data_IF_195099414558
#
_entry.id   IF_195099414558
#
_cell.length_a   1.000
_cell.length_b   1.000
_cell.length_c   1.000
_cell.angle_alpha   90.00
_cell.angle_beta   90.00
_cell.angle_gamma   90.00
#
_symmetry.space_group_name_H-M   'P 1'
#
loop_
_entity.id
_entity.type
_entity.pdbx_description
1 polymer ?
#
# COMPACT_ATOMS: atom_id res chain seq x y z
N UNK A 1 -26.74 7.03 40.53
CA UNK A 1 -25.85 6.18 39.73
C UNK A 1 -26.52 5.25 39.31
N UNK A 2 -26.81 5.57 37.91
CA UNK A 2 -27.35 4.16 37.04
C UNK A 2 -26.61 3.02 37.07
N UNK A 3 -26.66 1.74 37.63
CA UNK A 3 -26.10 0.63 37.61
C UNK A 3 -26.99 0.22 36.09
N UNK A 4 -25.36 -0.78 35.84
CA UNK A 4 -26.22 -1.78 34.14
C UNK A 4 -27.05 -2.36 34.62
N UNK A 5 -28.40 -2.39 33.70
CA UNK A 5 -29.45 -3.89 33.58
C UNK A 5 -29.04 -5.09 34.14
N UNK A 6 -29.58 -5.80 34.78
CA UNK A 6 -28.63 -6.77 34.57
C UNK A 6 -28.57 -7.86 33.59
N UNK A 7 -29.92 -7.37 32.57
CA UNK A 7 -29.65 -8.17 31.22
C UNK A 7 -28.63 -7.54 29.98
N UNK A 8 -28.49 -6.05 30.63
CA UNK A 8 -27.14 -5.79 29.17
C UNK A 8 -25.89 -6.33 30.50
N UNK A 9 -25.79 -6.55 31.68
CA UNK A 9 -24.51 -7.04 32.30
C UNK A 9 -24.57 -8.49 31.91
N UNK A 10 -25.87 -9.16 31.65
CA UNK A 10 -25.49 -10.54 30.98
C UNK A 10 -25.15 -10.75 29.20
N UNK A 11 -25.39 -10.15 28.93
CA UNK A 11 -24.99 -9.95 27.18
C UNK A 11 -23.72 -9.61 27.35
N UNK A 12 -23.11 -8.70 28.25
CA UNK A 12 -21.66 -8.41 28.13
C UNK A 12 -20.80 -9.44 28.45
N UNK A 13 -20.95 -10.13 29.12
CA UNK A 13 -20.38 -11.31 30.11
C UNK A 13 -20.37 -12.47 29.23
N UNK A 14 -21.18 -12.38 28.21
CA UNK A 14 -21.60 -13.44 27.51
C UNK A 14 -20.50 -13.44 26.08
N UNK A 15 -19.87 -12.16 25.90
CA UNK A 15 -18.78 -11.64 24.84
C UNK A 15 -18.12 -12.05 25.28
N UNK A 16 -17.05 -12.42 23.72
CA UNK A 16 -15.34 -12.82 23.62
C UNK A 16 -14.67 -11.19 23.86
N UNK A 17 -14.92 -10.74 23.77
CA UNK A 17 -14.61 -8.96 23.56
C UNK A 17 -14.55 -8.52 25.19
N UNK A 18 -13.24 -7.91 25.69
CA UNK A 18 -13.08 -7.14 26.61
C UNK A 18 -13.51 -6.42 26.97
N UNK A 19 -15.20 -6.05 28.03
CA UNK A 19 -15.71 -4.74 27.95
C UNK A 19 -15.82 -4.49 29.32
N UNK A 20 -15.39 -2.73 29.48
CA UNK A 20 -14.92 -2.31 30.73
C UNK A 20 -15.54 -1.11 30.49
N UNK A 21 -16.29 -0.36 31.65
CA UNK A 21 -17.23 0.70 31.44
C UNK A 21 -16.37 1.20 32.80
N UNK A 22 -16.11 2.80 32.37
CA UNK A 22 -15.19 3.63 33.30
C UNK A 22 -16.08 4.72 34.33
N UNK A 23 -15.98 5.61 35.12
CA UNK A 23 -16.64 7.13 34.99
C UNK A 23 -15.79 7.89 34.58
N UNK A 24 -16.03 9.08 34.98
CA UNK A 24 -15.40 10.29 34.74
C UNK A 24 -14.08 10.53 35.08
N UNK A 25 -13.48 9.51 36.15
CA UNK A 25 -12.56 9.79 36.65
C UNK A 25 -11.74 8.70 36.23
N UNK A 26 -12.01 8.34 34.95
CA UNK A 26 -11.71 6.91 34.48
C UNK A 26 -11.23 5.65 35.17
N UNK A 27 -12.22 5.70 36.56
CA UNK A 27 -12.37 4.28 37.50
C UNK A 27 -12.96 2.99 37.01
N UNK A 28 -12.17 2.15 36.98
CA UNK A 28 -12.89 0.71 36.40
C UNK A 28 -14.33 0.55 36.92
N UNK A 29 -15.18 0.81 36.97
CA UNK A 29 -16.76 0.37 37.35
C UNK A 29 -17.51 -1.09 37.04
N UNK A 30 -17.40 -1.44 35.80
CA UNK A 30 -17.30 -2.37 35.03
C UNK A 30 -16.32 -3.25 34.40
N UNK A 31 -16.31 -4.70 34.53
CA UNK A 31 -15.50 -4.83 33.46
C UNK A 31 -16.44 -6.77 33.37
N UNK A 32 -16.14 -7.03 32.16
CA UNK A 32 -16.94 -8.35 32.08
C UNK A 32 -15.48 -9.39 32.17
N UNK A 33 -16.39 -10.93 31.99
CA UNK A 33 -15.44 -11.95 32.29
C UNK A 33 -14.00 -11.99 31.49
N UNK A 34 -14.30 -11.44 30.00
CA UNK A 34 -13.16 -11.40 28.74
C UNK A 34 -11.87 -10.47 29.30
N UNK A 35 -12.44 -9.21 29.81
CA UNK A 35 -11.61 -7.97 30.70
C UNK A 35 -10.39 -8.58 31.36
N UNK A 36 -11.09 -9.31 32.81
CA UNK A 36 -10.02 -9.88 33.05
C UNK A 36 -9.32 -10.88 32.85
N UNK A 37 -9.66 -11.21 32.12
CA UNK A 37 -8.52 -12.26 31.50
C UNK A 37 -7.17 -11.96 30.32
N UNK A 38 -7.62 -10.49 29.63
CA UNK A 38 -6.90 -10.27 29.11
C UNK A 38 -6.09 -9.12 30.00
N UNK A 39 -6.69 -8.18 30.73
CA UNK A 39 -5.49 -7.68 31.94
C UNK A 39 -5.04 -8.75 32.86
N UNK A 40 -4.82 -10.15 32.48
CA UNK A 40 -3.95 -11.12 33.56
C UNK A 40 -4.58 -10.91 34.90
N UNK A 41 -6.10 -10.25 35.39
CA UNK A 41 -6.57 -10.39 36.75
C UNK A 41 -7.13 -11.33 37.29
N UNK A 42 -8.04 -11.33 38.56
CA UNK A 42 -8.79 -12.39 39.04
C UNK A 42 -10.38 -11.36 38.41
N UNK A 43 -11.28 -12.43 38.38
CA UNK A 43 -12.81 -11.63 38.62
C UNK A 43 -12.81 -11.03 39.41
N UNK A 44 -13.48 -9.53 39.16
CA UNK A 44 -13.58 -8.42 40.15
C UNK A 44 -12.23 -7.62 40.47
N UNK A 45 -10.88 -8.17 39.82
CA UNK A 45 -9.39 -7.34 40.30
C UNK A 45 -9.19 -6.08 39.33
N UNK A 46 -10.24 -5.59 38.61
CA UNK A 46 -9.73 -4.53 37.99
C UNK A 46 -10.82 -3.36 38.30
N UNK A 47 -12.15 -4.30 39.36
CA UNK A 47 -13.41 -3.16 39.79
C UNK A 47 -12.37 -1.80 40.62
N UNK A 48 -12.82 -0.44 40.69
CA UNK A 48 -12.15 0.26 41.39
C UNK A 48 -10.72 0.54 41.25
N UNK A 49 -10.31 0.20 40.09
CA UNK A 49 -9.02 0.71 39.94
C UNK A 49 -8.83 1.76 38.47
N UNK A 50 -7.93 2.63 38.54
CA UNK A 50 -6.97 3.39 37.66
C UNK A 50 -7.16 2.52 36.47
N UNK A 51 -7.60 2.94 35.25
CA UNK A 51 -6.92 1.85 33.84
C UNK A 51 -5.09 1.65 33.98
N UNK A 52 -4.14 2.71 34.33
CA UNK A 52 -2.83 2.30 34.64
C UNK A 52 -2.72 1.45 35.56
N UNK A 53 -3.27 1.13 37.03
CA UNK A 53 -3.22 0.23 37.86
C UNK A 53 -3.70 -1.43 37.18
N UNK A 54 -4.76 -1.43 36.63
CA UNK A 54 -5.34 -2.04 35.37
C UNK A 54 -4.59 -2.79 34.75
N UNK A 55 -4.01 -2.31 33.77
CA UNK A 55 -3.26 -2.71 32.69
C UNK A 55 -1.40 -2.36 32.38
N UNK A 56 -1.31 -1.83 33.65
CA UNK A 56 -0.03 -1.06 33.43
C UNK A 56 0.31 -0.60 31.99
N UNK A 57 -0.45 0.22 31.13
CA UNK A 57 0.13 0.70 29.98
C UNK A 57 -0.76 1.91 29.69
N UNK A 58 -0.29 2.85 29.95
CA UNK A 58 -0.50 4.87 29.63
C UNK A 58 -1.31 4.88 28.44
N UNK A 59 -1.00 3.88 27.74
CA UNK A 59 -1.49 4.43 25.94
C UNK A 59 -3.08 3.91 26.27
N UNK A 60 -3.40 2.64 27.10
CA UNK A 60 -4.65 2.28 27.07
C UNK A 60 -6.02 3.82 27.73
N UNK A 61 -4.89 4.48 28.89
CA UNK A 61 -5.29 5.83 29.14
C UNK A 61 -5.29 6.72 28.62
N UNK A 62 -4.22 7.07 27.51
CA UNK A 62 -4.50 8.09 27.13
C UNK A 62 -5.88 8.54 25.78
N UNK A 63 -5.54 6.70 25.41
CA UNK A 63 -7.48 6.05 24.95
C UNK A 63 -8.36 6.72 25.05
N UNK A 64 -8.53 6.25 26.95
CA UNK A 64 -10.07 6.43 27.40
C UNK A 64 -9.85 8.58 27.37
N UNK A 65 -9.00 8.65 27.87
CA UNK A 65 -8.96 10.14 27.43
C UNK A 65 -9.53 10.99 26.47
N UNK A 66 -9.18 10.28 25.36
CA UNK A 66 -9.12 10.76 23.75
C UNK A 66 -10.97 10.87 23.72
N UNK A 67 -11.28 9.34 24.16
CA UNK A 67 -12.79 8.87 23.89
C UNK A 67 -13.91 9.53 24.89
N UNK A 68 -13.96 10.12 25.94
CA UNK A 68 -14.23 11.17 26.71
C UNK A 68 -14.41 12.03 26.73
N UNK A 69 -13.50 13.35 25.85
CA UNK A 69 -12.94 14.39 25.38
C UNK A 69 -13.57 14.55 23.61
N UNK A 70 -13.54 13.60 22.80
CA UNK A 70 -13.85 13.77 22.14
C UNK A 70 -14.81 12.87 21.25
N UNK A 71 -15.64 11.70 21.86
CA UNK A 71 -16.48 11.22 21.95
C UNK A 71 -16.63 9.76 21.58
N UNK A 72 -15.23 9.40 20.67
CA UNK A 72 -15.08 7.68 20.46
C UNK A 72 -13.21 8.41 20.13
N UNK A 73 -12.32 7.53 20.23
CA UNK A 73 -11.08 6.78 19.80
C UNK A 73 -11.16 5.70 19.54
N UNK A 74 -9.86 5.30 19.02
CA UNK A 74 -9.41 3.68 18.49
C UNK A 74 -8.11 3.68 18.71
N UNK A 75 -7.16 2.74 18.97
CA UNK A 75 -5.95 2.36 18.88
C UNK A 75 -6.15 0.41 18.72
N UNK A 76 -4.69 0.04 18.07
CA UNK A 76 -4.38 -1.15 17.92
C UNK A 76 -3.08 -1.04 18.84
N UNK A 77 -3.38 -2.04 20.06
CA UNK A 77 -2.20 -1.72 21.23
C UNK A 77 -1.69 -3.54 21.48
N UNK A 78 -0.39 -3.64 21.68
CA UNK A 78 0.15 -4.93 21.80
C UNK A 78 0.52 -4.61 23.27
N UNK A 79 0.00 -5.52 24.56
CA UNK A 79 0.15 -5.20 25.53
C UNK A 79 1.23 -5.77 26.31
N UNK A 80 2.41 -5.27 27.07
CA UNK A 80 2.83 -5.47 27.68
C UNK A 80 2.80 -6.45 28.67
N UNK A 81 1.92 -6.82 29.13
CA UNK A 81 1.39 -7.87 30.22
C UNK A 81 2.03 -9.16 29.68
N UNK A 82 1.93 -10.01 30.83
CA UNK A 82 2.31 -11.44 30.50
C UNK A 82 1.94 -12.29 28.93
N UNK A 83 0.99 -11.72 28.53
CA UNK A 83 0.42 -12.61 27.68
C UNK A 83 1.02 -11.77 26.05
N UNK A 84 1.60 -10.85 26.36
CA UNK A 84 2.32 -10.18 24.42
C UNK A 84 0.81 -9.67 23.75
N UNK A 85 -0.25 -10.23 24.26
CA UNK A 85 -1.45 -10.31 23.22
C UNK A 85 -1.60 -9.03 22.51
N UNK A 86 -2.16 -8.51 21.09
CA UNK A 86 -2.36 -7.87 20.42
C UNK A 86 -4.00 -7.47 20.48
N UNK A 87 -4.25 -6.04 21.01
CA UNK A 87 -5.97 -5.98 21.11
C UNK A 87 -5.95 -4.86 20.07
N UNK A 88 -7.21 -4.61 19.18
CA UNK A 88 -7.78 -3.38 18.77
C UNK A 88 -8.97 -2.74 20.37
N UNK A 89 -8.42 -1.52 20.92
CA UNK A 89 -9.16 -1.24 21.71
C UNK A 89 -9.88 0.06 20.90
N UNK A 90 -11.03 0.19 21.45
CA UNK A 90 -12.17 1.21 20.72
C UNK A 90 -12.36 2.16 22.32
N UNK A 91 -12.63 2.75 22.37
CA UNK A 91 -13.55 4.02 23.51
C UNK A 91 -14.57 4.47 22.56
N UNK A 92 -15.67 4.82 23.54
CA UNK A 92 -16.50 5.29 23.43
C UNK A 92 -17.69 6.55 24.29
N UNK A 93 -17.65 7.38 24.54
CA UNK A 93 -18.37 8.08 26.00
C UNK A 93 -20.14 7.49 25.27
N UNK A 94 -20.48 7.76 26.53
CA UNK A 94 -21.98 7.36 26.94
C UNK A 94 -22.66 8.32 26.27
N UNK A 95 -23.88 8.31 25.75
CA UNK A 95 -24.91 9.56 25.40
C UNK A 95 -25.34 10.73 26.18
N UNK A 96 -25.28 9.51 27.82
CA UNK A 96 -25.56 10.89 28.82
C UNK A 96 -23.72 12.01 29.38
N UNK A 97 -22.55 11.47 29.40
CA UNK A 97 -21.63 11.74 29.15
C UNK A 97 -21.34 11.38 30.05
N UNK A 98 -21.84 10.76 31.15
CA UNK A 98 -21.14 9.95 32.40
C UNK A 98 -20.21 8.92 32.69
N UNK A 99 -20.06 8.34 31.62
CA UNK A 99 -19.32 7.07 31.35
C UNK A 99 -18.48 6.95 30.16
N UNK A 100 -17.36 6.02 30.35
CA UNK A 100 -16.42 5.66 29.11
C UNK A 100 -16.37 4.43 28.84
N UNK A 101 -16.72 4.04 27.89
CA UNK A 101 -16.93 2.46 27.47
C UNK A 101 -15.64 2.30 26.51
N UNK A 102 -14.48 1.24 27.03
CA UNK A 102 -14.06 0.63 26.11
C UNK A 102 -14.41 -0.92 26.27
N UNK A 103 -13.81 -1.10 24.83
CA UNK A 103 -14.34 -2.49 24.18
C UNK A 103 -12.45 -3.12 23.70
N UNK A 104 -12.05 -4.26 23.94
CA UNK A 104 -10.77 -4.68 23.19
C UNK A 104 -10.71 -6.38 23.17
N UNK A 105 -10.47 -5.87 21.70
CA UNK A 105 -11.12 -7.48 20.60
C UNK A 105 -10.03 -8.04 20.35
N UNK A 106 -9.47 -8.96 20.88
CA UNK A 106 -8.16 -9.47 20.74
C UNK A 106 -8.16 -10.44 19.09
N UNK A 107 -6.61 -9.34 18.95
CA UNK A 107 -6.14 -9.91 17.44
C UNK A 107 -5.12 -10.39 17.20
N UNK A 108 -4.64 -11.33 18.17
CA UNK A 108 -3.60 -12.28 18.33
C UNK A 108 -2.86 -12.89 17.31
N UNK A 109 -4.04 -13.60 17.14
CA UNK A 109 -4.05 -15.00 16.03
C UNK A 109 -4.02 -14.38 14.49
N UNK A 110 -5.21 -13.18 14.80
CA UNK A 110 -5.04 -12.89 12.77
C UNK A 110 -3.45 -11.94 13.06
N UNK A 111 -3.23 -11.33 14.09
CA UNK A 111 -1.76 -10.98 13.70
C UNK A 111 -0.49 -11.90 13.21
N UNK A 112 -0.90 -12.76 14.33
CA UNK A 112 0.09 -14.24 13.84
C UNK A 112 0.29 -14.81 12.81
N UNK A 113 -1.18 -14.27 12.18
CA UNK A 113 -1.24 -15.73 10.79
C UNK A 113 -0.82 -14.20 9.37
N UNK A 114 -1.00 -13.31 9.95
CA UNK A 114 -0.70 -12.29 8.54
C UNK A 114 0.57 -12.41 8.99
N UNK A 115 1.58 -12.28 10.02
CA UNK A 115 3.31 -12.13 9.86
C UNK A 115 3.86 -13.60 9.15
N UNK A 116 3.06 -14.54 9.80
CA UNK A 116 3.46 -15.83 8.92
C UNK A 116 3.55 -15.73 7.61
N UNK A 117 2.63 -15.57 7.02
CA UNK A 117 1.89 -15.21 5.68
C UNK A 117 3.01 -14.02 5.45
N UNK A 118 3.59 -13.47 5.39
CA UNK A 118 4.03 -11.88 5.53
C UNK A 118 5.45 -12.49 5.17
N UNK A 119 6.47 -13.52 6.36
CA UNK A 119 7.36 -13.57 6.16
C UNK A 119 7.62 -14.87 5.39
N UNK A 120 6.86 -15.81 4.96
CA UNK A 120 7.05 -17.01 3.70
C UNK A 120 6.76 -15.81 2.40
N UNK A 121 5.78 -14.54 2.19
CA UNK A 121 5.91 -14.24 0.83
C UNK A 121 7.43 -13.62 1.01
N UNK A 122 8.04 -13.05 1.71
CA UNK A 122 9.42 -12.50 1.74
C UNK A 122 10.77 -13.15 1.53
N UNK A 123 10.37 -14.69 1.86
CA UNK A 123 11.70 -15.79 1.92
C UNK A 123 11.29 -16.54 0.29
N UNK A 124 9.98 -16.59 0.16
CA UNK A 124 9.47 -16.76 -1.43
C UNK A 124 10.29 -15.84 -2.74
N UNK A 125 9.95 -14.57 -2.21
CA UNK A 125 10.61 -13.51 -3.05
C UNK A 125 12.01 -13.65 -2.89
N UNK A 126 12.47 -13.98 -2.26
CA UNK A 126 14.37 -13.79 -2.06
C UNK A 126 14.91 -15.53 -3.02
N UNK A 127 14.20 -16.38 -2.67
CA UNK A 127 14.59 -17.54 -3.40
C UNK A 127 13.89 -17.67 -4.80
N UNK A 128 12.62 -16.97 -5.48
CA UNK A 128 12.76 -16.73 -6.69
C UNK A 128 13.86 -15.44 -7.53
N UNK A 129 13.94 -14.62 -6.74
CA UNK A 129 14.68 -13.36 -7.21
C UNK A 129 15.82 -14.19 -7.81
N UNK A 130 16.69 -15.01 -7.04
CA UNK A 130 18.24 -15.30 -7.38
C UNK A 130 17.88 -16.33 -8.91
N UNK A 131 17.54 -17.70 -8.96
CA UNK A 131 17.61 -18.18 -10.04
C UNK A 131 16.96 -17.62 -11.24
N UNK A 132 16.32 -16.75 -10.90
CA UNK A 132 15.66 -15.83 -11.81
C UNK A 132 16.30 -15.07 -12.97
N UNK A 133 17.01 -14.18 -11.77
CA UNK A 133 18.70 -13.36 -11.74
C UNK A 133 19.28 -14.19 -12.74
N UNK A 134 19.37 -15.25 -12.51
CA UNK A 134 20.90 -15.69 -13.15
C UNK A 134 19.97 -16.56 -14.61
N UNK A 135 18.80 -17.08 -14.64
CA UNK A 135 18.38 -17.15 -15.90
C UNK A 135 18.53 -15.84 -16.97
N UNK A 136 17.90 -14.67 -16.51
CA UNK A 136 18.32 -13.56 -17.01
C UNK A 136 19.41 -13.04 -17.28
N UNK A 137 20.59 -13.53 -16.96
CA UNK A 137 22.25 -13.14 -17.22
C UNK A 137 22.29 -14.14 -18.31
N UNK A 138 21.85 -15.03 -18.17
CA UNK A 138 22.48 -16.36 -19.31
C UNK A 138 21.87 -16.35 -20.16
N UNK A 139 20.57 -15.70 -20.77
CA UNK A 139 19.73 -15.33 -22.26
C UNK A 139 20.32 -14.19 -22.34
N UNK A 140 20.83 -12.94 -21.80
CA UNK A 140 21.46 -11.95 -22.31
C UNK A 140 23.04 -12.30 -22.60
N UNK A 141 23.33 -13.51 -21.84
CA UNK A 141 25.01 -13.69 -22.20
C UNK A 141 24.33 -14.18 -23.65
N UNK A 142 24.06 -14.99 -24.24
CA UNK A 142 23.53 -16.09 -25.14
C UNK A 142 22.95 -14.99 -26.41
N UNK A 143 22.44 -13.87 -26.18
CA UNK A 143 22.19 -12.71 -26.95
C UNK A 143 23.50 -12.10 -27.48
N UNK A 144 24.54 -11.64 -26.55
CA UNK A 144 25.42 -10.70 -27.15
C UNK A 144 26.77 -12.18 -27.68
N UNK A 145 26.31 -13.36 -27.25
CA UNK A 145 27.24 -14.73 -28.12
C UNK A 145 26.79 -14.80 -29.59
N UNK A 146 25.68 -14.40 -29.41
CA UNK A 146 25.37 -14.97 -30.58
C UNK A 146 25.35 -13.88 -31.57
N UNK A 147 25.09 -12.58 -31.41
CA UNK A 147 25.67 -11.20 -31.84
C UNK A 147 27.06 -11.12 -32.28
N UNK A 148 28.14 -11.49 -31.68
CA UNK A 148 29.40 -11.92 -31.53
C UNK A 148 29.59 -12.57 -32.83
N UNK A 149 28.71 -13.72 -32.67
CA UNK A 149 29.22 -14.81 -33.42
C UNK A 149 28.74 -14.45 -34.92
N UNK A 150 28.39 -13.56 -35.53
CA UNK A 150 27.98 -13.28 -36.78
C UNK A 150 27.24 -14.09 -37.49
N UNK A 151 27.46 -14.32 -38.72
CA UNK A 151 27.02 -15.21 -39.97
C UNK A 151 26.96 -16.91 -39.06
N UNK A 152 28.01 -17.03 -38.10
CA UNK A 152 28.26 -18.49 -37.72
C UNK A 152 27.13 -18.93 -37.18
N UNK A 153 26.31 -18.24 -36.56
CA UNK A 153 24.85 -18.72 -36.11
C UNK A 153 23.91 -18.64 -36.98
N UNK A 154 22.59 -19.51 -37.46
CA UNK A 154 21.85 -19.26 -38.03
C UNK A 154 20.59 -18.18 -37.72
N UNK A 155 19.96 -17.53 -38.99
CA UNK A 155 18.92 -16.29 -38.43
C UNK A 155 17.91 -16.95 -37.35
N UNK A 156 17.40 -18.04 -38.09
CA UNK A 156 16.33 -18.76 -37.07
C UNK A 156 16.76 -19.46 -35.61
N UNK A 157 18.17 -19.40 -35.53
CA UNK A 157 18.61 -19.56 -34.07
C UNK A 157 18.88 -18.31 -32.94
N UNK A 158 19.23 -17.38 -33.45
CA UNK A 158 18.77 -16.44 -32.96
C UNK A 158 17.85 -15.37 -32.91
N UNK A 159 16.88 -15.53 -33.46
CA UNK A 159 15.69 -15.09 -32.91
C UNK A 159 14.85 -15.79 -32.08
N UNK A 160 15.32 -17.47 -31.67
CA UNK A 160 14.94 -17.93 -30.62
C UNK A 160 15.89 -18.00 -29.24
N UNK A 161 16.92 -17.08 -29.75
CA UNK A 161 17.53 -16.75 -28.43
C UNK A 161 17.07 -15.52 -27.80
N UNK A 162 16.91 -14.36 -29.04
CA UNK A 162 16.29 -13.27 -28.45
C UNK A 162 15.04 -13.46 -27.87
N UNK A 163 14.29 -14.30 -28.49
CA UNK A 163 12.97 -14.70 -27.94
C UNK A 163 13.06 -15.16 -26.46
N UNK A 164 13.86 -16.55 -26.09
CA UNK A 164 14.15 -16.45 -24.50
C UNK A 164 14.58 -15.40 -24.01
N UNK A 165 14.90 -14.42 -24.40
CA UNK A 165 15.76 -13.05 -22.96
C UNK A 165 14.25 -12.43 -23.00
N UNK A 166 13.78 -12.60 -24.31
CA UNK A 166 12.28 -11.97 -23.99
C UNK A 166 11.39 -12.37 -22.75
N UNK A 167 10.91 -13.88 -23.22
CA UNK A 167 10.23 -14.27 -22.36
C UNK A 167 10.62 -14.46 -20.91
N UNK A 168 12.16 -14.28 -20.63
CA UNK A 168 12.61 -14.65 -19.45
C UNK A 168 12.57 -13.09 -18.82
N UNK A 169 12.11 -11.97 -19.16
CA UNK A 169 12.45 -10.87 -18.72
C UNK A 169 10.93 -10.50 -18.49
N UNK A 170 9.91 -10.94 -19.03
CA UNK A 170 8.17 -11.37 -19.02
C UNK A 170 8.43 -12.10 -17.40
N UNK A 171 9.01 -13.36 -17.66
CA UNK A 171 8.55 -13.98 -16.00
C UNK A 171 9.38 -13.07 -14.67
N UNK A 172 10.55 -12.51 -15.02
CA UNK A 172 11.07 -11.67 -13.50
C UNK A 172 9.92 -10.92 -13.35
N UNK A 173 9.41 -9.88 -14.54
CA UNK A 173 8.88 -9.16 -14.23
C UNK A 173 7.62 -9.60 -13.31
N UNK A 174 6.80 -10.60 -13.81
CA UNK A 174 5.26 -11.23 -13.24
C UNK A 174 6.06 -11.70 -11.98
N UNK A 175 6.80 -12.17 -11.86
CA UNK A 175 7.61 -12.97 -10.47
C UNK A 175 7.24 -11.46 -9.48
N UNK A 176 7.99 -10.53 -9.86
CA UNK A 176 7.89 -9.39 -8.91
C UNK A 176 6.97 -8.57 -8.98
N UNK A 177 5.83 -8.80 -9.50
CA UNK A 177 4.65 -7.85 -9.25
C UNK A 177 3.60 -9.20 -8.62
N UNK A 178 3.69 -10.14 -8.40
CA UNK A 178 3.14 -11.16 -7.47
C UNK A 178 3.61 -11.15 -6.27
N UNK A 179 5.24 -10.81 -6.15
CA UNK A 179 5.35 -10.87 -4.79
C UNK A 179 5.53 -9.64 -4.25
N UNK A 180 5.44 -8.59 -4.85
CA UNK A 180 5.00 -7.66 -4.28
C UNK A 180 3.38 -7.06 -4.16
N UNK A 181 2.52 -7.55 -4.40
CA UNK A 181 0.96 -7.51 -4.16
C UNK A 181 0.61 -8.84 -3.24
N UNK A 182 1.52 -10.02 -3.30
CA UNK A 182 1.10 -10.76 -1.79
C UNK A 182 2.37 -10.06 -0.84
N UNK A 183 2.86 -8.87 -0.78
CA UNK A 183 3.50 -8.36 0.49
C UNK A 183 2.24 -7.25 0.97
N UNK A 184 1.80 -6.67 -0.45
CA UNK A 184 0.82 -5.45 0.21
C UNK A 184 -0.24 -6.27 0.65
N UNK A 185 -0.79 -7.51 0.16
CA UNK A 185 -2.30 -7.99 0.65
C UNK A 185 -1.72 -8.45 2.31
N UNK A 186 -0.55 -9.00 2.66
CA UNK A 186 -0.04 -9.32 4.46
C UNK A 186 -0.13 -8.27 5.33
N UNK A 187 -0.80 -7.04 4.49
CA UNK A 187 -0.79 -5.65 6.09
C UNK A 187 0.10 -5.26 6.64
N UNK A 188 1.43 -5.64 5.99
CA UNK A 188 2.73 -5.00 6.38
C UNK A 188 1.97 -3.21 6.58
N UNK A 189 2.22 -2.71 7.20
CA UNK A 189 2.41 -0.77 7.70
C UNK A 189 3.68 -0.89 6.39
N UNK A 190 3.33 0.37 5.31
CA UNK A 190 3.98 0.41 4.64
C UNK A 190 5.29 1.43 5.46
N UNK A 191 6.61 0.95 4.65
CA UNK A 191 7.72 1.24 5.29
C UNK A 191 7.40 2.89 5.63
N UNK A 192 9.01 3.23 6.69
CA UNK A 192 8.94 4.58 7.19
C UNK A 192 8.57 5.93 5.86
N UNK A 193 7.50 6.47 5.84
CA UNK A 193 7.17 7.05 5.72
C UNK A 193 8.64 9.04 5.42
N UNK A 194 9.24 8.94 4.19
CA UNK A 194 10.15 9.80 4.55
C UNK A 194 9.25 10.85 3.61
N UNK A 195 9.72 12.53 3.68
CA UNK A 195 9.66 13.74 2.65
C UNK A 195 10.12 13.24 1.83
N UNK A 196 9.12 13.17 0.51
CA UNK A 196 9.63 12.95 -1.16
C UNK A 196 9.55 14.03 -1.47
N UNK A 197 10.36 14.65 -2.75
CA UNK A 197 10.12 15.27 -3.68
C UNK A 197 9.83 15.22 -5.17
N UNK A 198 8.46 14.73 -5.20
CA UNK A 198 7.63 14.26 -6.45
C UNK A 198 8.15 14.77 -7.53
N UNK A 199 8.61 15.93 -7.87
CA UNK A 199 8.96 16.63 -8.78
C UNK A 199 10.63 16.04 -8.86
N UNK A 200 11.07 15.71 -8.11
CA UNK A 200 12.66 14.97 -8.25
C UNK A 200 12.20 13.70 -8.64
N UNK A 201 11.52 12.80 -8.15
CA UNK A 201 11.20 11.24 -8.65
C UNK A 201 10.57 11.28 -10.21
N UNK A 202 9.98 12.16 -10.45
CA UNK A 202 9.40 12.43 -11.86
C UNK A 202 10.40 12.26 -12.86
N UNK A 203 11.42 13.39 -12.62
CA UNK A 203 12.13 13.62 -13.52
C UNK A 203 12.95 12.14 -13.59
N UNK A 204 13.44 11.49 -12.25
CA UNK A 204 14.19 10.03 -12.06
C UNK A 204 13.59 8.71 -12.50
N UNK A 205 12.56 9.05 -13.32
CA UNK A 205 11.63 8.17 -13.00
C UNK A 205 11.38 7.84 -14.86
N UNK A 206 11.35 8.87 -15.22
CA UNK A 206 11.10 9.36 -16.51
C UNK A 206 12.94 8.92 -17.55
N UNK A 207 14.35 9.72 -16.52
CA UNK A 207 15.28 8.97 -17.20
C UNK A 207 15.42 7.83 -17.12
N UNK A 208 15.07 6.61 -15.84
CA UNK A 208 15.00 5.50 -16.29
C UNK A 208 14.69 4.37 -17.57
N UNK A 209 13.28 5.46 -18.11
CA UNK A 209 13.18 4.66 -19.17
C UNK A 209 13.24 5.01 -20.69
N UNK A 210 13.91 6.71 -20.18
CA UNK A 210 14.50 7.32 -21.78
C UNK A 210 14.75 6.29 -23.01
N UNK A 211 15.63 5.32 -22.69
CA UNK A 211 16.36 4.16 -23.81
C UNK A 211 15.41 3.26 -24.29
N UNK A 212 14.49 2.83 -22.99
CA UNK A 212 13.07 2.47 -23.85
C UNK A 212 11.92 2.86 -24.51
N UNK A 213 12.02 4.31 -24.28
CA UNK A 213 11.03 4.96 -24.96
C UNK A 213 11.59 5.52 -26.24
N UNK A 214 12.65 5.51 -26.89
CA UNK A 214 13.43 5.99 -27.76
C UNK A 214 13.56 4.64 -28.41
N UNK A 215 13.54 3.58 -28.09
CA UNK A 215 13.16 2.07 -28.87
C UNK A 215 11.87 2.27 -29.60
N UNK A 216 11.06 2.40 -28.83
CA UNK A 216 9.50 2.48 -29.00
C UNK A 216 9.32 3.43 -29.86
N UNK A 217 10.18 4.56 -30.43
CA UNK A 217 9.99 6.01 -31.48
C UNK A 217 8.97 6.69 -30.40
N UNK A 218 8.99 6.94 -29.01
CA UNK A 218 8.37 7.82 -28.10
C UNK A 218 9.22 8.32 -27.68
N UNK A 219 8.94 9.94 -27.02
CA UNK A 219 9.79 11.39 -26.84
C UNK A 219 8.92 11.44 -25.17
N UNK A 220 9.87 11.12 -24.58
CA UNK A 220 9.61 11.37 -22.82
C UNK A 220 9.69 12.96 -22.39
N UNK A 221 8.55 13.87 -22.21
CA UNK A 221 8.79 14.87 -21.78
C UNK A 221 7.98 14.94 -20.26
N UNK A 222 9.20 15.72 -19.52
CA UNK A 222 9.03 16.19 -18.12
C UNK A 222 8.60 17.50 -17.98
N UNK A 223 7.60 18.15 -17.62
CA UNK A 223 6.95 19.59 -17.56
C UNK A 223 7.93 20.10 -16.19
N UNK A 224 8.57 20.93 -16.16
CA UNK A 224 9.19 21.64 -15.18
C UNK A 224 8.26 21.83 -13.95
N UNK A 225 8.72 21.21 -12.73
CA UNK A 225 8.16 21.23 -11.94
C UNK A 225 7.60 22.32 -11.06
N UNK A 226 6.83 22.95 -11.04
CA UNK A 226 6.69 24.52 -9.99
C UNK A 226 8.24 24.79 -9.11
N UNK A 227 8.70 25.45 -9.06
CA UNK A 227 10.02 25.43 -8.25
C UNK A 227 9.19 25.73 -6.78
N UNK A 228 9.62 24.93 -5.86
CA UNK A 228 9.25 25.14 -4.51
C UNK A 228 7.76 24.21 -4.37
N UNK A 229 7.84 23.18 -5.06
CA UNK A 229 6.65 22.44 -4.57
C UNK A 229 6.73 21.29 -3.30
N UNK A 230 5.89 21.68 -2.48
CA UNK A 230 5.64 20.72 -1.17
C UNK A 230 6.11 19.54 -1.34
N UNK A 231 6.53 18.37 -0.62
CA UNK A 231 7.18 17.26 -0.20
C UNK A 231 5.42 16.78 0.05
N UNK A 232 5.42 15.31 -0.31
CA UNK A 232 4.62 14.11 0.35
C UNK A 232 5.56 13.49 1.45
N UNK A 233 4.30 12.91 1.95
CA UNK A 233 4.87 12.03 3.25
C UNK A 233 4.78 10.60 2.16
N UNK A 234 6.18 9.93 2.15
CA UNK A 234 5.87 8.34 1.38
C UNK A 234 7.17 7.83 1.16
N UNK A 235 6.98 6.11 0.68
CA UNK A 235 8.09 5.84 0.73
C UNK A 235 9.07 6.23 -0.85
N UNK A 236 9.88 6.77 -0.79
CA UNK A 236 10.65 6.85 -2.51
C UNK A 236 10.71 6.08 -3.73
N UNK A 237 11.05 4.78 -3.10
CA UNK A 237 10.70 3.54 -4.08
C UNK A 237 9.78 3.12 -4.31
N UNK A 238 8.59 3.31 -3.87
CA UNK A 238 6.98 2.70 -3.88
C UNK A 238 6.52 3.47 -5.01
N UNK A 239 6.50 4.57 -4.83
CA UNK A 239 6.27 6.06 -5.35
C UNK A 239 6.98 6.11 -6.68
N UNK A 240 8.47 5.99 -6.85
CA UNK A 240 9.02 5.47 -7.94
C UNK A 240 8.62 4.73 -8.72
N UNK A 241 8.54 3.28 -8.44
CA UNK A 241 7.56 2.01 -8.99
C UNK A 241 5.81 2.36 -9.30
N UNK A 242 5.48 3.44 -8.83
CA UNK A 242 3.70 3.94 -9.47
C UNK A 242 4.51 4.91 -10.70
N UNK A 243 4.98 5.75 -10.38
CA UNK A 243 5.69 6.37 -12.07
C UNK A 243 6.48 5.90 -13.15
N UNK A 244 6.66 4.91 -12.28
CA UNK A 244 7.68 3.59 -13.58
C UNK A 244 6.49 2.86 -14.60
N UNK A 245 5.65 2.59 -13.55
CA UNK A 245 3.99 1.31 -13.65
C UNK A 245 3.80 2.54 -14.97
N UNK A 246 3.34 3.73 -14.50
CA UNK A 246 2.57 4.69 -15.13
C UNK A 246 3.13 5.21 -16.95
N UNK A 247 4.75 5.68 -16.86
CA UNK A 247 5.35 6.04 -18.16
C UNK A 247 5.59 5.00 -19.04
N UNK A 248 5.68 3.32 -18.23
CA UNK A 248 6.23 2.39 -19.30
C UNK A 248 4.95 1.76 -19.93
N UNK A 249 3.76 1.82 -19.51
CA UNK A 249 2.56 2.01 -19.95
C UNK A 249 2.22 2.27 -21.04
N UNK A 250 1.90 4.02 -20.58
CA UNK A 250 2.04 5.29 -21.63
C UNK A 250 2.75 5.18 -22.81
N UNK A 251 4.41 4.78 -22.48
CA UNK A 251 5.18 4.35 -23.62
C UNK A 251 4.73 3.08 -24.59
N UNK A 252 4.59 2.04 -23.99
CA UNK A 252 3.82 0.35 -24.29
C UNK A 252 2.74 0.77 -25.15
N UNK A 253 1.51 1.64 -25.16
CA UNK A 253 0.42 1.75 -25.68
C UNK A 253 0.22 2.81 -26.40
N UNK A 254 1.32 3.80 -26.88
CA UNK A 254 1.91 4.65 -27.94
C UNK A 254 2.62 4.02 -29.46
N UNK A 255 1.86 2.77 -29.76
CA UNK A 255 2.43 2.32 -31.24
C UNK A 255 2.93 3.12 -32.43
N UNK A 256 2.57 4.02 -32.53
CA UNK A 256 2.88 4.86 -33.22
C UNK A 256 4.03 5.85 -33.04
N UNK A 257 4.18 6.29 -31.67
CA UNK A 257 5.22 6.83 -31.56
C UNK A 257 4.38 7.90 -30.84
N UNK A 258 5.59 9.01 -30.84
CA UNK A 258 4.92 10.44 -30.49
C UNK A 258 5.41 10.91 -29.17
N UNK A 259 4.49 11.76 -28.12
CA UNK A 259 5.03 12.42 -26.89
C UNK A 259 4.36 11.46 -26.22
N UNK A 260 5.10 11.04 -24.84
CA UNK A 260 4.63 11.06 -23.48
C UNK A 260 5.03 11.93 -22.48
N UNK A 261 3.74 12.90 -21.87
CA UNK A 261 3.94 13.96 -21.46
C UNK A 261 3.58 13.66 -19.59
N UNK A 262 5.14 14.07 -18.80
CA UNK A 262 4.65 13.98 -17.07
C UNK A 262 4.69 15.23 -16.28
N UNK A 263 3.62 15.76 -15.85
CA UNK A 263 3.32 16.76 -15.05
C UNK A 263 3.35 16.61 -13.99
N UNK A 264 3.27 17.63 -12.82
CA UNK A 264 3.68 17.72 -11.60
C UNK A 264 3.05 19.14 -11.01
N UNK A 265 2.23 19.12 -10.34
CA UNK A 265 1.13 20.50 -10.23
C UNK A 265 0.84 20.28 -8.81
N UNK A 266 1.46 21.50 -7.89
CA UNK A 266 0.19 21.95 -6.90
C UNK A 266 -1.02 21.81 -6.49
N UNK A 267 -1.90 20.91 -6.30
CA UNK A 267 -3.97 21.04 -6.35
C UNK A 267 -3.86 21.43 -4.94
N UNK A 268 -3.94 22.16 -3.84
CA UNK A 268 -4.03 21.96 -2.63
C UNK A 268 -5.78 21.47 -2.14
N UNK A 269 -5.35 20.26 -1.28
CA UNK A 269 -4.65 20.03 -0.47
C UNK A 269 -3.32 18.84 -1.10
N UNK A 270 -3.00 18.53 -2.16
CA UNK A 270 -2.60 17.12 -2.50
C UNK A 270 -1.41 17.80 -3.81
N UNK A 271 -0.69 16.78 -4.35
CA UNK A 271 0.72 16.91 -5.42
C UNK A 271 -0.12 16.00 -6.28
N UNK A 272 -0.53 16.46 -7.37
CA UNK A 272 -0.84 15.78 -8.58
C UNK A 272 0.14 15.47 -9.44
N UNK A 273 0.18 13.88 -10.02
CA UNK A 273 0.88 14.08 -11.26
C UNK A 273 0.24 13.07 -11.90
N UNK A 274 0.50 13.23 -13.32
CA UNK A 274 -0.73 13.26 -14.40
C UNK A 274 1.00 12.86 -15.69
N UNK A 275 0.06 11.61 -16.04
CA UNK A 275 1.18 11.11 -17.26
C UNK A 275 0.36 10.94 -18.69
N UNK A 276 0.59 11.73 -19.38
CA UNK A 276 -0.55 11.87 -20.59
C UNK A 276 0.10 11.05 -22.02
N UNK A 277 -0.48 10.02 -22.69
CA UNK A 277 0.00 9.56 -23.71
C UNK A 277 -1.11 10.10 -24.66
N UNK A 278 -0.88 9.59 -26.07
CA UNK A 278 -1.22 10.00 -27.29
C UNK A 278 -1.48 8.56 -27.84
N UNK A 279 -1.40 7.76 -27.21
CA UNK A 279 -1.81 6.09 -28.09
C UNK A 279 -3.19 5.65 -27.85
N UNK A 280 -3.28 4.42 -28.29
CA UNK A 280 -4.52 3.78 -28.35
C UNK A 280 -6.06 4.34 -27.80
N UNK A 281 -5.71 4.94 -26.22
CA UNK A 281 -6.36 5.03 -25.46
C UNK A 281 -6.94 3.52 -24.95
N UNK A 282 -8.09 3.93 -23.78
CA UNK A 282 -8.97 2.70 -23.51
C UNK A 282 -10.56 3.16 -23.92
N UNK A 283 -11.25 2.13 -24.09
CA UNK A 283 -12.55 2.10 -24.25
C UNK A 283 -13.50 2.19 -23.19
N UNK A 284 -14.50 2.83 -23.33
CA UNK A 284 -15.01 3.39 -22.03
C UNK A 284 -15.50 2.47 -20.92
N UNK A 285 -15.86 1.14 -21.35
CA UNK A 285 -16.50 -0.40 -20.38
C UNK A 285 -15.43 -0.74 -19.92
N UNK A 286 -14.03 0.09 -19.91
CA UNK A 286 -13.02 -0.81 -19.30
C UNK A 286 -12.55 0.48 -18.19
N UNK A 287 -13.22 1.41 -18.19
CA UNK A 287 -12.23 2.67 -17.55
C UNK A 287 -12.13 2.73 -15.88
N UNK A 288 -13.25 1.58 -15.65
CA UNK A 288 -13.14 1.79 -13.77
C UNK A 288 -12.78 -0.07 -13.73
N UNK A 289 -11.95 -0.49 -15.01
CA UNK A 289 -11.57 -2.24 -14.58
C UNK A 289 -10.16 -2.13 -14.86
N UNK A 290 -9.27 -1.13 -15.44
CA UNK A 290 -8.26 -0.77 -15.60
C UNK A 290 -7.35 -1.35 -14.69
N UNK A 291 -7.46 -1.11 -13.36
CA UNK A 291 -7.11 -1.05 -12.13
C UNK A 291 -7.27 -2.27 -11.30
N UNK A 292 -7.93 -3.07 -12.07
CA UNK A 292 -8.49 -4.46 -11.58
C UNK A 292 -7.46 -5.56 -11.15
N UNK A 293 -6.96 -6.53 -10.84
CA UNK A 293 -5.58 -7.30 -10.94
C UNK A 293 -6.28 -8.04 -12.19
N UNK A 294 -4.91 -8.35 -12.80
CA UNK A 294 -5.21 -9.28 -14.11
C UNK A 294 -5.92 -8.86 -15.42
N UNK A 295 -6.54 -7.20 -14.82
CA UNK A 295 -7.35 -7.27 -16.70
C UNK A 295 -6.81 -6.39 -17.24
N UNK A 296 -7.19 -6.67 -18.57
CA UNK A 296 -6.19 -6.78 -20.10
C UNK A 296 -7.58 -6.17 -20.70
N UNK A 297 -7.40 -5.14 -21.55
CA UNK A 297 -8.77 -4.18 -22.26
C UNK A 297 -8.87 -5.26 -23.74
N UNK A 298 -7.43 -5.71 -24.33
CA UNK A 298 -7.90 -6.96 -25.28
C UNK A 298 -6.42 -7.90 -25.01
N UNK A 299 -6.47 -8.41 -25.23
CA UNK A 299 -5.82 -9.70 -25.46
C UNK A 299 -5.17 -10.01 -27.00
N UNK A 300 -6.21 -9.69 -27.77
CA UNK A 300 -5.21 -10.12 -29.15
C UNK A 300 -5.14 -8.53 -30.26
N UNK A 301 -4.90 -7.31 -29.73
CA UNK A 301 -4.81 -6.20 -30.28
C UNK A 301 -3.02 -6.08 -29.66
N UNK A 302 -2.92 -6.33 -28.51
CA UNK A 302 -1.13 -5.63 -27.98
C UNK A 302 -0.25 -7.06 -28.29
N UNK A 303 0.63 -6.74 -29.30
CA UNK A 303 1.75 -7.26 -29.47
C UNK A 303 2.82 -6.89 -27.99
N UNK A 304 2.48 -7.77 -27.06
CA UNK A 304 3.66 -7.51 -25.79
C UNK A 304 2.75 -7.24 -24.24
N UNK A 305 2.23 -8.81 -23.88
CA UNK A 305 1.89 -8.84 -22.67
C UNK A 305 2.63 -8.84 -21.54
N UNK A 306 1.75 -7.42 -20.76
CA UNK A 306 1.81 -7.32 -19.60
C UNK A 306 1.09 -8.24 -18.66
N UNK A 307 1.53 -8.16 -17.26
CA UNK A 307 0.68 -8.88 -16.29
C UNK A 307 -0.73 -8.63 -15.69
N UNK A 308 -1.01 -7.37 -16.30
CA UNK A 308 -2.60 -6.53 -15.87
C UNK A 308 -2.04 -6.84 -14.16
N UNK A 309 -1.18 -6.41 -13.39
CA UNK A 309 -0.82 -6.07 -11.97
C UNK A 309 -0.36 -4.58 -12.07
N UNK A 310 0.55 -4.23 -12.86
CA UNK A 310 1.14 -3.07 -12.35
C UNK A 310 0.09 -1.75 -11.95
N UNK A 311 -0.92 -1.37 -13.21
CA UNK A 311 -2.06 -0.60 -12.65
C UNK A 311 -2.73 -0.85 -11.57
N UNK A 312 -2.64 -1.91 -10.75
CA UNK A 312 -3.75 -2.85 -9.36
C UNK A 312 -2.62 -2.35 -8.22
N UNK A 313 -1.09 -2.61 -8.65
CA UNK A 313 0.20 -2.18 -7.55
C UNK A 313 0.40 -0.80 -7.47
N UNK A 314 0.10 0.32 -8.13
CA UNK A 314 -0.22 1.54 -8.95
C UNK A 314 -0.79 2.32 -7.29
N UNK A 315 -2.31 1.45 -7.94
CA UNK A 315 -3.62 2.09 -7.41
C UNK A 315 -3.44 1.44 -5.45
N UNK A 316 -2.75 0.68 -5.50
CA UNK A 316 -2.51 0.11 -4.16
C UNK A 316 -1.75 0.94 -3.24
N UNK A 317 -0.65 0.67 -4.07
CA UNK A 317 0.74 1.99 -3.40
C UNK A 317 0.13 3.52 -3.13
N UNK A 318 -0.81 4.46 -3.97
CA UNK A 318 -1.26 5.51 -3.96
C UNK A 318 -1.73 5.65 -2.68
N UNK A 319 -3.11 4.57 -2.56
CA UNK A 319 -3.98 4.41 -1.78
C UNK A 319 -3.39 3.83 -0.48
N UNK A 320 -2.41 3.56 -0.41
CA UNK A 320 -1.32 2.71 0.72
C UNK A 320 -0.70 4.23 1.84
N UNK A 321 -0.94 5.63 1.07
CA UNK A 321 -0.28 6.96 0.82
C UNK A 321 -1.26 7.32 1.50
N UNK A 322 -2.22 7.32 1.18
CA UNK A 322 -3.77 7.90 1.70
C UNK A 322 -3.83 9.15 0.27
N UNK A 323 -3.53 8.55 -0.87
CA UNK A 323 -3.75 9.38 -2.00
C UNK A 323 -4.76 8.31 -2.79
N UNK A 324 -4.93 9.00 -4.15
CA UNK A 324 -5.98 8.49 -5.14
C UNK A 324 -5.18 8.65 -6.53
N UNK A 325 -5.92 7.65 -7.20
CA UNK A 325 -5.64 7.29 -8.81
C UNK A 325 -6.77 6.85 -9.81
N UNK A 326 -6.44 7.78 -10.68
CA UNK A 326 -7.75 8.19 -12.03
C UNK A 326 -6.99 8.15 -13.24
N UNK A 327 -7.73 7.62 -13.98
CA UNK A 327 -7.57 7.71 -15.41
C UNK A 327 -8.83 8.96 -16.57
N UNK A 328 -8.06 9.42 -17.40
CA UNK A 328 -9.37 9.74 -18.45
C UNK A 328 -8.65 9.28 -19.38
N UNK A 329 -9.54 8.85 -20.44
CA UNK A 329 -9.16 8.25 -21.52
C UNK A 329 -10.34 8.29 -22.62
N UNK A 330 -9.72 8.69 -24.02
CA UNK A 330 -10.75 8.24 -25.19
C UNK A 330 -9.97 7.12 -26.54
N UNK A 331 -11.12 6.16 -26.27
CA UNK A 331 -10.14 5.21 -27.49
C UNK A 331 -9.81 6.05 -28.85
N UNK A 332 -8.52 5.61 -29.18
CA UNK A 332 -8.08 6.44 -30.50
C UNK A 332 -7.28 7.23 -29.91
N UNK A 333 -7.32 8.48 -29.11
CA UNK A 333 -6.90 9.62 -28.94
C UNK A 333 -5.65 9.59 -27.74
N UNK A 334 -5.91 7.83 -26.62
CA UNK A 334 -4.81 8.25 -25.87
C UNK A 334 -5.31 8.10 -24.56
N UNK A 335 -4.32 8.14 -23.17
CA UNK A 335 -4.93 8.49 -22.04
C UNK A 335 -4.45 9.36 -20.87
N UNK A 336 -4.44 9.82 -19.95
CA UNK A 336 -3.80 10.45 -18.95
C UNK A 336 -4.23 9.87 -17.64
N UNK A 337 -3.84 8.96 -16.98
CA UNK A 337 -3.68 8.74 -15.78
C UNK A 337 -3.07 9.74 -14.88
N UNK A 338 -3.67 9.97 -14.14
CA UNK A 338 -3.06 10.73 -12.80
C UNK A 338 -3.20 10.05 -11.33
N UNK A 339 -2.33 10.47 -10.03
CA UNK A 339 -2.83 10.23 -9.00
C UNK A 339 -2.30 11.27 -8.15
N UNK A 340 -3.37 11.35 -7.02
CA UNK A 340 -2.61 12.65 -6.40
C UNK A 340 -2.35 12.05 -4.53
N UNK A 341 -1.37 12.78 -3.85
CA UNK A 341 -0.96 12.24 -2.66
C UNK A 341 -1.34 13.83 -1.29
N UNK A 342 -1.35 13.10 -0.68
CA UNK A 342 -1.16 14.76 0.32
C UNK A 342 0.07 15.67 0.39
N UNK A 343 -0.34 16.90 0.61
CA UNK A 343 1.31 17.30 1.17
C UNK A 343 1.79 16.62 2.65
N UNK A 344 2.71 16.51 2.80
CA UNK A 344 3.14 16.49 3.78
C UNK A 344 3.02 18.07 4.85
N UNK A 345 2.36 17.50 6.06
CA UNK A 345 2.30 18.55 6.97
C UNK A 345 3.27 19.16 7.12
N UNK A 346 3.63 20.23 7.81
CA UNK A 346 4.97 21.63 8.00
C UNK A 346 5.44 20.76 9.55
N UNK A 347 6.62 19.77 9.92
CA UNK A 347 7.48 19.63 10.90
C UNK A 347 7.48 21.03 11.66
N UNK A 348 6.41 21.47 12.62
CA UNK A 348 7.03 22.36 13.34
C UNK A 348 8.39 22.01 13.97
N UNK A 349 9.82 22.58 14.02
CA UNK A 349 10.76 22.29 14.38
C UNK A 349 10.75 22.27 16.18
N UNK A 350 11.06 21.07 16.77
CA UNK A 350 11.43 21.43 18.04
C UNK A 350 12.14 22.70 18.47
N UNK A 351 11.42 23.62 19.40
CA UNK A 351 11.84 24.62 19.72
C UNK A 351 12.76 24.59 20.69
#
# INVERSE_FOLDING_TARGET
>A
MAGLSDDTKLLADGLSVGVIRLDNELVVRYANPAAHVFAGRPAGGLIGRSLMEAFIDRRIEELAEAARDSGAASAELTLRSATGLSFVVRGRRSAEGQATWLTFEDVSELRRLQRIRSEFVDNLSHELRTPLTNVSLLAETLVRESEAAGELIPPRMRDRITKIEVETGHLVQMVSELLDLARIESGRPMLLLDRVDVGRLAVASADRLRLFAERQGVQLIVEAPPAGLPAVSGAEERLGQVLINLVHNAVKFSPDGGDVTIRVEEQPPDIVVSVEDHGIGIPRGSLDRVFERFYKVDRARVRGGGTGLGLAIARHVVQGHGGRIWVVSEEGRGSTFSFALPIAEAQEAPG
#
